data_IF_874558628462
#
_entry.id   IF_874558628462
#
_cell.length_a   1.000
_cell.length_b   1.000
_cell.length_c   1.000
_cell.angle_alpha   90.00
_cell.angle_beta   90.00
_cell.angle_gamma   90.00
#
_symmetry.space_group_name_H-M   'P 1'
#
loop_
_entity.id
_entity.type
_entity.pdbx_description
1 polymer ?
#
# COMPACT_ATOMS: atom_id res chain seq x y z
N UNK A 1 20.48 28.37 -89.55
CA UNK A 1 19.52 28.91 -88.00
C UNK A 1 19.03 28.17 -87.04
N UNK A 2 19.81 27.93 -85.87
CA UNK A 2 19.83 26.61 -84.89
C UNK A 2 18.72 26.90 -83.63
N UNK A 3 17.85 25.67 -83.28
CA UNK A 3 17.49 26.08 -82.49
C UNK A 3 17.38 24.74 -81.93
N UNK A 4 18.26 24.79 -80.24
CA UNK A 4 18.22 23.76 -79.17
C UNK A 4 16.89 23.92 -78.43
N UNK A 5 16.38 22.74 -77.99
CA UNK A 5 15.50 23.06 -76.79
C UNK A 5 16.71 21.78 -75.90
N UNK A 6 16.26 22.71 -74.83
CA UNK A 6 16.93 22.09 -73.75
C UNK A 6 16.09 21.50 -72.67
N UNK A 7 15.67 20.22 -72.38
CA UNK A 7 14.37 19.55 -71.63
C UNK A 7 15.46 19.89 -70.28
N UNK A 8 14.86 20.67 -69.45
CA UNK A 8 15.04 20.53 -67.89
C UNK A 8 14.29 19.66 -67.30
N UNK A 9 15.58 18.31 -66.45
CA UNK A 9 15.09 17.04 -65.90
C UNK A 9 14.53 18.17 -64.53
N UNK A 10 13.42 17.96 -63.73
CA UNK A 10 13.23 18.34 -62.32
C UNK A 10 13.32 17.13 -61.70
N UNK A 11 14.21 17.01 -60.75
CA UNK A 11 14.48 16.25 -59.48
C UNK A 11 13.85 16.08 -58.73
N UNK A 12 12.76 15.63 -58.29
CA UNK A 12 11.50 16.10 -56.79
C UNK A 12 12.10 14.59 -56.16
N UNK A 13 12.67 15.48 -55.42
CA UNK A 13 13.02 14.96 -53.75
C UNK A 13 11.90 14.49 -52.99
N UNK A 14 11.52 13.47 -52.78
CA UNK A 14 10.61 13.18 -51.79
C UNK A 14 11.79 13.13 -50.14
N UNK A 15 11.21 14.85 -49.89
CA UNK A 15 11.71 14.47 -48.22
C UNK A 15 10.79 13.53 -47.67
N UNK A 16 11.76 12.77 -46.53
CA UNK A 16 11.43 11.66 -45.76
C UNK A 16 10.83 13.08 -44.64
N UNK A 17 9.16 13.45 -44.26
CA UNK A 17 8.83 14.33 -43.56
C UNK A 17 9.10 13.27 -42.37
N UNK A 18 10.45 13.72 -41.44
CA UNK A 18 10.18 12.97 -39.59
C UNK A 18 8.99 12.61 -39.30
N UNK A 19 8.14 11.29 -39.08
CA UNK A 19 7.42 11.49 -38.43
C UNK A 19 7.18 11.71 -37.16
N UNK A 20 6.94 13.24 -36.65
CA UNK A 20 6.57 14.27 -35.22
C UNK A 20 5.66 13.02 -34.42
N UNK A 21 6.51 12.29 -33.80
CA UNK A 21 5.92 11.00 -32.46
C UNK A 21 5.21 12.30 -31.63
N UNK A 22 3.47 12.67 -31.94
CA UNK A 22 3.24 13.22 -30.68
C UNK A 22 3.59 12.71 -29.60
N UNK A 23 3.91 13.59 -28.44
CA UNK A 23 4.22 13.45 -27.35
C UNK A 23 2.94 13.01 -27.05
N UNK A 24 2.56 11.37 -26.32
CA UNK A 24 1.54 10.99 -26.01
C UNK A 24 0.96 11.71 -24.21
N UNK A 25 -0.03 12.51 -24.04
CA UNK A 25 -0.40 13.28 -22.31
C UNK A 25 -0.86 11.81 -21.68
N UNK A 26 -0.43 11.31 -21.00
CA UNK A 26 -0.80 10.28 -19.78
C UNK A 26 -1.15 10.61 -18.55
N UNK A 27 -1.98 10.32 -17.76
CA UNK A 27 -2.62 11.41 -16.64
C UNK A 27 -2.95 9.48 -15.67
N UNK A 28 -2.50 10.02 -14.55
CA UNK A 28 -2.58 9.30 -13.17
C UNK A 28 -3.20 10.10 -12.26
N UNK A 29 -4.68 9.52 -11.96
CA UNK A 29 -5.45 10.27 -10.86
C UNK A 29 -4.84 9.59 -9.58
N UNK A 30 -4.38 10.27 -8.71
CA UNK A 30 -3.78 9.92 -6.79
C UNK A 30 -5.01 10.25 -6.01
N UNK A 31 -5.20 9.44 -5.37
CA UNK A 31 -6.66 10.22 -4.37
C UNK A 31 -6.47 9.34 -3.39
N UNK A 32 -5.59 10.00 -2.11
CA UNK A 32 -5.93 9.18 -1.01
C UNK A 32 -5.98 10.22 0.18
N UNK A 33 -5.99 9.86 1.32
CA UNK A 33 -6.44 10.66 2.43
C UNK A 33 -5.40 11.04 2.96
N UNK A 34 -5.09 12.71 2.66
CA UNK A 34 -3.84 13.33 3.05
C UNK A 34 -5.20 14.06 4.47
N UNK A 35 -6.16 13.94 4.43
CA UNK A 35 -6.77 14.82 5.31
C UNK A 35 -7.96 13.95 6.60
N UNK A 36 -8.05 13.85 7.65
CA UNK A 36 -9.49 12.86 8.39
C UNK A 36 -8.25 11.80 8.85
N UNK A 37 -9.36 10.54 9.17
CA UNK A 37 -8.79 9.92 10.10
C UNK A 37 -7.37 8.83 9.52
N UNK A 38 -7.58 8.88 8.47
CA UNK A 38 -6.60 7.82 7.66
C UNK A 38 -5.27 8.74 6.80
N UNK A 39 -5.15 9.78 7.45
CA UNK A 39 -3.96 11.03 7.47
C UNK A 39 -2.82 10.47 7.21
N UNK A 40 -2.81 9.63 8.62
CA UNK A 40 -1.42 8.75 9.01
C UNK A 40 -0.89 8.41 8.33
N UNK A 41 -1.66 7.14 6.85
CA UNK A 41 -0.66 6.47 6.21
C UNK A 41 -1.26 7.40 4.70
N UNK A 42 -2.43 8.38 4.41
CA UNK A 42 -2.42 8.39 3.24
C UNK A 42 -1.60 9.86 2.74
N UNK A 43 -1.13 10.75 3.65
CA UNK A 43 0.42 11.62 3.75
C UNK A 43 1.80 10.84 3.41
N UNK A 44 2.01 9.82 4.44
CA UNK A 44 3.23 9.26 3.55
C UNK A 44 3.77 8.51 2.46
N UNK A 45 1.94 7.78 2.06
CA UNK A 45 1.73 7.77 0.74
C UNK A 45 2.35 8.15 0.21
N UNK A 46 1.32 9.16 -0.49
CA UNK A 46 1.79 9.92 -1.16
C UNK A 46 3.28 10.89 -1.21
N UNK A 47 3.81 11.25 -0.32
CA UNK A 47 5.34 11.30 -0.10
C UNK A 47 5.90 10.68 -1.00
N UNK A 48 5.74 9.11 -0.63
CA UNK A 48 6.62 7.96 -1.19
C UNK A 48 6.07 8.18 -3.14
N UNK A 49 5.21 8.55 -3.18
CA UNK A 49 5.07 8.35 -4.72
C UNK A 49 5.57 9.77 -4.95
N UNK A 50 5.64 10.84 -4.22
CA UNK A 50 6.35 11.79 -4.51
C UNK A 50 8.25 11.68 -5.32
N UNK A 51 8.40 11.10 -4.30
CA UNK A 51 9.93 10.43 -4.55
C UNK A 51 9.88 9.60 -5.58
N UNK A 52 9.07 8.91 -5.76
CA UNK A 52 8.76 7.78 -6.93
C UNK A 52 8.67 8.63 -8.39
N UNK A 53 7.91 9.38 -8.23
CA UNK A 53 7.63 10.26 -9.78
C UNK A 53 9.06 11.08 -9.83
N UNK A 54 9.50 11.72 -9.05
CA UNK A 54 11.29 12.47 -9.31
C UNK A 54 12.38 11.56 -9.96
N UNK A 55 11.87 9.97 -9.13
CA UNK A 55 13.03 9.43 -9.71
C UNK A 55 12.78 8.97 -11.26
N UNK A 56 11.45 8.43 -11.57
CA UNK A 56 10.80 8.35 -13.17
C UNK A 56 11.23 9.90 -13.84
N UNK A 57 10.94 10.78 -13.17
CA UNK A 57 11.29 11.94 -14.41
C UNK A 57 12.70 12.20 -14.22
N UNK A 58 14.02 11.86 -13.58
CA UNK A 58 15.28 11.85 -13.63
C UNK A 58 16.16 10.87 -13.99
N UNK A 59 15.04 9.68 -14.35
CA UNK A 59 15.17 8.70 -15.11
C UNK A 59 15.29 8.92 -16.51
N UNK A 60 14.31 9.55 -17.22
CA UNK A 60 13.82 9.96 -18.15
C UNK A 60 12.75 8.64 -18.54
N UNK A 61 12.06 8.23 -17.80
CA UNK A 61 12.03 6.71 -17.83
C UNK A 61 10.50 6.79 -18.88
N UNK A 62 9.57 8.30 -19.43
CA UNK A 62 8.61 8.51 -20.11
C UNK A 62 9.50 8.69 -21.74
N UNK A 63 10.60 8.67 -21.79
CA UNK A 63 10.95 9.18 -22.82
C UNK A 63 10.65 10.69 -23.35
N UNK A 64 9.89 10.42 -24.57
CA UNK A 64 9.50 11.69 -25.67
C UNK A 64 7.96 11.87 -24.57
N UNK A 65 7.05 10.92 -24.49
CA UNK A 65 5.50 11.08 -23.43
C UNK A 65 5.79 11.98 -22.33
N UNK A 66 4.86 13.15 -22.22
CA UNK A 66 4.34 13.41 -20.86
C UNK A 66 3.50 12.45 -20.01
N UNK A 67 3.95 12.25 -18.55
CA UNK A 67 3.59 11.70 -17.92
C UNK A 67 2.92 13.00 -16.58
N UNK A 68 1.68 13.08 -16.26
CA UNK A 68 1.24 13.72 -15.25
C UNK A 68 0.21 13.34 -14.01
N UNK A 69 0.83 13.39 -12.94
CA UNK A 69 0.30 12.54 -11.25
C UNK A 69 -0.34 13.66 -11.22
N UNK A 70 -1.73 13.80 -10.81
CA UNK A 70 -3.06 14.70 -10.38
C UNK A 70 -3.11 14.28 -8.93
N UNK A 71 -2.52 14.55 -7.56
CA UNK A 71 -2.74 14.25 -6.20
C UNK A 71 -3.89 15.05 -5.58
N UNK A 72 -5.12 14.44 -4.77
CA UNK A 72 -6.14 14.71 -4.66
C UNK A 72 -6.28 14.61 -3.14
N UNK A 73 -6.55 15.28 -2.03
CA UNK A 73 -7.18 14.64 -0.56
C UNK A 73 -8.86 14.31 -0.98
N UNK A 74 -9.15 12.89 -0.69
CA UNK A 74 -10.33 12.37 -0.19
C UNK A 74 -11.18 12.55 1.27
N UNK A 75 -10.61 13.08 1.84
CA UNK A 75 -10.57 13.64 3.57
C UNK A 75 -11.13 12.17 4.47
N UNK A 76 -11.03 11.15 4.04
CA UNK A 76 -11.05 10.00 4.99
C UNK A 76 -12.37 9.50 4.40
N UNK A 77 -12.81 10.06 3.27
CA UNK A 77 -14.23 10.14 3.09
C UNK A 77 -14.62 9.03 1.68
N UNK A 78 -15.55 8.25 1.51
CA UNK A 78 -15.65 7.74 0.80
C UNK A 78 -16.89 7.96 -0.78
N UNK A 79 -17.48 8.79 -0.23
CA UNK A 79 -18.44 9.32 -1.49
C UNK A 79 -17.44 10.57 -2.10
N UNK A 80 -16.41 11.49 -1.29
CA UNK A 80 -15.68 11.86 -1.78
C UNK A 80 -14.88 11.47 -2.91
N UNK A 81 -14.12 9.87 -2.82
CA UNK A 81 -13.39 9.25 -3.02
C UNK A 81 -14.19 9.05 -4.41
N UNK A 82 -15.16 8.47 -4.57
CA UNK A 82 -16.26 8.71 -5.57
C UNK A 82 -16.58 9.53 -6.32
N UNK A 83 -16.81 10.51 -6.00
CA UNK A 83 -17.06 11.70 -6.46
C UNK A 83 -15.69 12.36 -7.11
N UNK A 84 -14.42 12.10 -7.03
CA UNK A 84 -12.94 12.40 -7.54
C UNK A 84 -13.06 10.92 -8.36
N UNK A 85 -13.08 9.84 -8.57
CA UNK A 85 -13.46 9.26 -9.28
C UNK A 85 -14.47 9.10 -10.70
N UNK A 86 -15.47 9.97 -10.64
CA UNK A 86 -16.01 10.08 -11.25
C UNK A 86 -15.75 11.35 -12.41
N UNK A 87 -15.17 12.01 -11.43
CA UNK A 87 -14.41 13.61 -12.10
C UNK A 87 -13.10 13.27 -13.56
N UNK A 88 -12.61 12.14 -12.63
CA UNK A 88 -11.26 11.89 -13.40
C UNK A 88 -11.49 10.79 -14.42
N UNK A 89 -12.49 10.11 -14.14
CA UNK A 89 -13.18 8.97 -15.33
C UNK A 89 -13.52 9.81 -16.47
N UNK A 90 -14.13 11.04 -16.52
CA UNK A 90 -14.30 11.99 -17.54
C UNK A 90 -13.20 12.72 -18.40
N UNK A 91 -11.91 12.46 -17.69
CA UNK A 91 -10.71 12.75 -18.59
C UNK A 91 -10.31 11.67 -19.12
N UNK A 92 -10.14 11.27 -20.38
CA UNK A 92 -9.86 10.38 -21.25
C UNK A 92 -7.88 10.46 -21.21
N UNK A 93 -7.34 11.33 -20.90
CA UNK A 93 -5.83 11.20 -20.63
C UNK A 93 -5.61 10.16 -19.43
N UNK A 94 -6.80 10.66 -18.51
CA UNK A 94 -6.74 9.81 -17.00
C UNK A 94 -6.19 8.01 -17.54
N UNK A 95 -5.65 7.82 -17.36
CA UNK A 95 -5.54 6.19 -17.68
C UNK A 95 -5.70 5.61 -16.14
N UNK A 96 -5.30 5.72 -15.24
CA UNK A 96 -5.23 4.90 -13.61
C UNK A 96 -6.03 5.60 -12.68
N UNK A 97 -6.73 5.56 -11.40
CA UNK A 97 -6.96 5.68 -10.07
C UNK A 97 -6.19 5.08 -9.58
N UNK A 98 -5.54 5.65 -8.40
CA UNK A 98 -4.32 5.41 -7.04
C UNK A 98 -5.25 5.85 -6.60
N UNK A 99 -5.60 5.01 -5.47
CA UNK A 99 -5.86 5.04 -4.20
C UNK A 99 -7.63 4.23 -3.81
N UNK A 100 -8.20 4.56 -3.03
CA UNK A 100 -7.94 5.57 -2.14
C UNK A 100 -7.02 4.58 -0.97
N UNK A 101 -6.90 5.35 -0.20
CA UNK A 101 -6.01 4.90 1.45
C UNK A 101 -6.70 3.78 2.01
N UNK A 102 -7.77 3.17 2.57
CA UNK A 102 -8.47 2.68 3.27
C UNK A 102 -9.32 1.30 2.34
N UNK A 103 -9.18 0.44 3.07
CA UNK A 103 -9.88 -0.99 2.60
C UNK A 103 -11.76 -0.50 2.54
N UNK A 104 -12.36 0.39 3.02
CA UNK A 104 -13.12 0.82 3.54
C UNK A 104 -13.48 1.10 2.29
N UNK A 105 -12.95 2.68 1.58
CA UNK A 105 -13.49 3.11 0.37
C UNK A 105 -13.19 2.69 -0.35
N UNK A 106 -11.93 1.65 -0.90
CA UNK A 106 -11.98 0.99 -1.95
C UNK A 106 -13.19 0.50 -2.13
N UNK A 107 -13.51 -0.69 -1.04
CA UNK A 107 -14.79 -1.67 -1.28
C UNK A 107 -15.84 -0.59 -1.86
N UNK A 108 -15.94 0.74 -1.50
CA UNK A 108 -17.07 1.54 -1.74
C UNK A 108 -16.80 1.75 -3.37
N UNK A 109 -15.27 2.34 -3.74
CA UNK A 109 -15.54 2.89 -5.15
C UNK A 109 -15.23 1.87 -6.03
N UNK A 110 -14.46 0.75 -5.49
CA UNK A 110 -14.19 -0.26 -6.57
C UNK A 110 -15.28 -0.75 -7.69
N UNK A 111 -16.78 -0.72 -6.96
CA UNK A 111 -17.78 -1.07 -8.59
C UNK A 111 -17.86 -0.05 -9.31
N UNK A 112 -18.04 1.55 -8.83
CA UNK A 112 -18.29 2.28 -9.96
C UNK A 112 -16.81 2.67 -10.74
N UNK A 113 -15.38 2.14 -10.25
CA UNK A 113 -14.25 2.18 -11.11
C UNK A 113 -14.40 1.05 -12.18
N UNK A 114 -15.11 0.44 -11.81
CA UNK A 114 -15.28 -1.12 -13.03
C UNK A 114 -16.79 -0.76 -13.88
N UNK A 115 -17.78 0.02 -13.35
CA UNK A 115 -18.94 1.00 -14.27
C UNK A 115 -18.00 2.26 -15.22
N UNK A 116 -17.16 2.71 -14.63
CA UNK A 116 -16.35 3.46 -15.80
C UNK A 116 -15.51 3.15 -16.11
N UNK A 117 -15.09 2.13 -16.05
CA UNK A 117 -14.30 1.54 -17.32
C UNK A 117 -12.58 1.68 -17.17
N UNK A 118 -12.28 2.14 -15.72
CA UNK A 118 -11.07 2.91 -14.97
C UNK A 118 -10.08 2.06 -13.84
N UNK A 119 -8.79 1.35 -14.29
CA UNK A 119 -8.65 0.80 -13.13
C UNK A 119 -8.31 1.54 -11.90
N UNK A 120 -8.86 0.99 -10.64
CA UNK A 120 -8.60 1.36 -9.48
C UNK A 120 -7.66 0.34 -9.04
N UNK A 121 -6.67 1.04 -8.36
CA UNK A 121 -5.69 0.66 -7.68
C UNK A 121 -5.29 0.99 -6.01
N UNK A 122 -5.66 0.61 -5.09
CA UNK A 122 -6.09 1.04 -3.74
C UNK A 122 -5.03 0.07 -2.76
N UNK A 123 -4.67 0.57 -2.01
CA UNK A 123 -3.97 0.42 -0.55
C UNK A 123 -5.05 -1.25 0.04
N UNK A 124 -6.16 -0.84 0.03
CA UNK A 124 -6.78 -1.79 0.73
C UNK A 124 -6.65 -3.75 0.92
N UNK A 125 -6.59 -4.54 1.61
CA UNK A 125 -6.43 -5.70 2.00
C UNK A 125 -7.45 -6.80 1.59
N UNK A 126 -9.18 -6.38 1.30
CA UNK A 126 -10.20 -7.06 1.45
C UNK A 126 -10.30 -7.57 -0.01
N UNK A 127 -10.54 -9.24 0.17
CA UNK A 127 -10.48 -9.75 -0.96
C UNK A 127 -12.14 -9.25 -2.35
N UNK A 128 -12.70 -8.70 -1.68
CA UNK A 128 -13.84 -7.90 -2.22
C UNK A 128 -13.49 -6.92 -2.94
N UNK A 129 -12.28 -6.08 -2.82
CA UNK A 129 -12.11 -5.17 -3.45
C UNK A 129 -11.46 -5.43 -5.40
N UNK A 130 -11.05 -7.06 -4.83
CA UNK A 130 -10.73 -7.12 -6.52
C UNK A 130 -11.83 -8.02 -7.46
N UNK A 131 -12.95 -8.41 -6.13
CA UNK A 131 -13.98 -8.74 -6.52
C UNK A 131 -15.27 -8.51 -7.33
N UNK A 132 -15.11 -7.14 -7.10
CA UNK A 132 -15.90 -6.10 -7.80
C UNK A 132 -16.03 -5.86 -9.27
N UNK A 133 -14.56 -6.49 -9.48
CA UNK A 133 -14.71 -6.52 -11.26
C UNK A 133 -13.20 -6.30 -11.86
N UNK A 134 -12.68 -6.75 -12.73
CA UNK A 134 -11.63 -6.71 -13.70
C UNK A 134 -11.07 -5.50 -13.59
N UNK A 135 -11.55 -4.28 -13.56
CA UNK A 135 -10.71 -2.84 -13.16
C UNK A 135 -10.17 -2.50 -11.78
N UNK A 136 -10.88 -3.66 -10.81
CA UNK A 136 -10.22 -3.21 -9.58
C UNK A 136 -9.13 -4.30 -9.66
N UNK A 137 -8.23 -3.31 -8.80
CA UNK A 137 -6.67 -3.88 -8.27
C UNK A 137 -6.27 -3.22 -6.41
N UNK A 138 -5.06 -3.78 -6.16
CA UNK A 138 -5.00 -3.37 -4.51
C UNK A 138 -3.25 -3.43 -4.59
N UNK A 139 -2.81 -2.67 -3.95
CA UNK A 139 -1.24 -3.23 -3.69
C UNK A 139 -0.85 -3.91 -2.76
N UNK A 140 -1.55 -4.41 -1.59
CA UNK A 140 -1.56 -5.01 -0.71
C UNK A 140 -1.86 -6.37 -0.61
N UNK A 141 -1.07 -7.43 -0.29
CA UNK A 141 -1.93 -8.93 -0.05
C UNK A 141 -3.13 -8.86 0.81
N UNK A 142 -4.13 -10.31 0.64
CA UNK A 142 -5.10 -10.57 1.28
C UNK A 142 -4.74 -10.05 2.74
N UNK A 143 -6.05 -10.12 3.67
CA UNK A 143 -5.18 -10.20 4.92
C UNK A 143 -4.81 -11.45 5.61
N UNK A 144 -5.46 -12.72 5.41
CA UNK A 144 -5.30 -14.10 4.90
C UNK A 144 -3.82 -13.99 4.72
N UNK A 145 -3.34 -14.04 3.72
CA UNK A 145 -1.81 -14.27 3.02
C UNK A 145 -0.86 -13.05 3.85
N UNK A 146 -1.54 -11.88 4.11
CA UNK A 146 -0.52 -10.70 4.77
C UNK A 146 -0.14 -11.62 6.39
N UNK A 147 -1.17 -11.73 6.98
CA UNK A 147 -1.13 -11.40 8.79
C UNK A 147 -1.07 -12.83 9.15
N UNK A 148 -1.64 -13.83 8.14
CA UNK A 148 -1.62 -15.20 8.85
C UNK A 148 -0.06 -15.54 9.23
N UNK A 149 0.95 -15.52 8.51
CA UNK A 149 2.74 -16.00 8.20
C UNK A 149 3.01 -15.19 9.62
N UNK A 150 2.32 -13.92 10.42
CA UNK A 150 2.41 -13.47 11.71
C UNK A 150 2.09 -14.35 12.72
N UNK A 151 0.94 -14.76 12.39
CA UNK A 151 -0.04 -15.95 14.17
C UNK A 151 1.26 -17.35 13.69
N UNK A 152 1.44 -17.59 12.54
CA UNK A 152 2.28 -18.42 12.58
C UNK A 152 3.72 -18.94 12.76
N UNK A 153 4.05 -17.39 13.16
CA UNK A 153 5.66 -17.32 13.41
C UNK A 153 5.74 -16.77 15.35
N UNK A 154 4.82 -16.43 15.67
CA UNK A 154 4.05 -16.26 17.06
C UNK A 154 3.70 -17.72 17.44
N UNK A 155 3.22 -18.67 16.72
CA UNK A 155 2.46 -19.92 17.57
C UNK A 155 4.00 -21.17 17.30
N UNK A 156 4.73 -20.75 16.25
CA UNK A 156 6.21 -21.89 16.31
C UNK A 156 6.88 -21.10 16.47
N UNK A 157 7.77 -20.11 16.98
CA UNK A 157 8.67 -19.35 17.70
C UNK A 157 8.47 -19.19 18.72
N UNK A 158 7.54 -17.98 19.57
CA UNK A 158 7.33 -17.55 20.57
C UNK A 158 6.45 -18.61 21.80
N UNK A 159 5.68 -19.49 20.74
CA UNK A 159 5.13 -20.52 21.34
C UNK A 159 4.57 -20.07 22.99
N UNK A 160 3.41 -18.97 22.41
CA UNK A 160 2.71 -18.87 24.09
C UNK A 160 1.65 -19.52 24.11
N UNK A 161 1.23 -19.68 25.33
CA UNK A 161 -0.17 -20.56 25.69
C UNK A 161 -1.39 -20.47 25.07
N UNK A 162 -1.48 -19.04 25.16
CA UNK A 162 -2.89 -18.51 24.60
C UNK A 162 -2.62 -16.75 24.36
N UNK A 163 -3.57 -16.63 23.22
CA UNK A 163 -3.63 -15.35 22.61
C UNK A 163 -4.63 -14.58 23.31
N UNK A 164 -5.19 -13.48 23.39
CA UNK A 164 -6.33 -12.52 23.36
C UNK A 164 -5.90 -11.81 22.26
N UNK A 165 -7.50 -11.41 21.22
CA UNK A 165 -7.47 -10.61 20.03
C UNK A 165 -8.68 -9.51 21.08
N UNK A 166 -8.25 -8.60 20.05
CA UNK A 166 -8.64 -7.19 20.04
C UNK A 166 -8.75 -6.33 18.47
N UNK A 167 -9.43 -6.11 18.33
CA UNK A 167 -10.52 -5.76 17.06
C UNK A 167 -11.24 -4.54 17.01
N UNK A 168 -10.77 -3.90 16.01
CA UNK A 168 -12.01 -2.28 15.47
C UNK A 168 -12.95 -3.10 15.02
N UNK A 169 -14.39 -2.98 15.80
CA UNK A 169 -15.74 -3.59 15.33
C UNK A 169 -16.56 -3.60 13.81
N UNK A 170 -15.89 -1.50 13.53
CA UNK A 170 -16.63 -1.07 12.65
C UNK A 170 -15.82 -0.83 11.56
N UNK A 171 -15.06 -1.64 11.63
CA UNK A 171 -13.93 -1.63 10.04
C UNK A 171 -13.17 -3.01 9.95
N UNK A 172 -13.94 -3.72 8.88
CA UNK A 172 -13.67 -4.55 8.12
C UNK A 172 -12.04 -5.21 8.25
N UNK A 173 -11.44 -4.18 7.54
CA UNK A 173 -10.14 -5.00 7.69
C UNK A 173 -9.42 -5.44 8.99
N UNK A 174 -9.80 -4.69 9.69
CA UNK A 174 -9.18 -4.79 11.74
C UNK A 174 -9.35 -6.11 11.99
N UNK A 175 -10.50 -6.59 11.62
CA UNK A 175 -11.35 -7.82 11.86
C UNK A 175 -10.93 -9.40 11.38
N UNK A 176 -10.32 -8.81 9.72
CA UNK A 176 -9.83 -10.12 9.03
C UNK A 176 -8.44 -10.16 9.21
N UNK A 177 -7.76 -8.91 9.62
CA UNK A 177 -5.97 -9.40 10.33
C UNK A 177 -6.52 -10.23 11.75
N UNK A 178 -7.84 -10.00 12.64
CA UNK A 178 -7.61 -10.45 13.74
C UNK A 178 -7.73 -11.70 13.38
N UNK A 179 -8.97 -12.29 12.57
CA UNK A 179 -9.18 -13.47 12.26
C UNK A 179 -7.96 -14.16 11.06
N UNK A 180 -7.19 -13.68 10.30
CA UNK A 180 -6.27 -14.26 9.64
C UNK A 180 -5.03 -14.64 10.47
N UNK A 181 -4.54 -13.80 11.61
CA UNK A 181 -3.83 -14.20 12.90
C UNK A 181 -4.39 -15.26 13.85
N UNK A 182 -5.44 -15.09 14.02
CA UNK A 182 -6.02 -16.42 14.88
C UNK A 182 -5.83 -17.62 13.99
N UNK A 183 -6.03 -17.96 12.24
CA UNK A 183 -5.72 -18.58 11.42
C UNK A 183 -4.55 -19.09 11.63
N UNK A 184 -3.66 -18.18 11.95
CA UNK A 184 -2.19 -18.67 11.29
C UNK A 184 -1.55 -19.32 13.10
N UNK A 185 -2.35 -19.07 14.22
CA UNK A 185 -1.98 -19.48 15.63
C UNK A 185 -2.42 -21.09 15.81
N UNK A 186 -3.12 -21.95 14.63
CA UNK A 186 -3.71 -22.83 14.77
C UNK A 186 -2.39 -23.98 13.98
N UNK A 187 -1.25 -23.15 13.65
CA UNK A 187 0.50 -23.85 13.62
C UNK A 187 0.86 -24.28 14.80
N UNK A 188 1.03 -23.82 15.78
CA UNK A 188 1.33 -24.59 17.09
C UNK A 188 0.06 -24.48 18.09
N UNK A 189 0.65 -24.70 19.77
CA UNK A 189 -0.46 -25.29 20.34
C UNK A 189 -1.48 -24.33 21.07
N UNK A 190 -1.06 -22.71 20.58
CA UNK A 190 -1.32 -21.46 21.37
C UNK A 190 -3.25 -21.75 20.81
N UNK A 191 -3.45 -21.15 21.77
CA UNK A 191 -5.29 -21.22 22.31
C UNK A 191 -5.36 -20.14 22.13
N UNK A 192 -6.75 -19.39 21.45
CA UNK A 192 -7.39 -18.13 21.59
C UNK A 192 -8.39 -18.14 23.03
N UNK A 193 -8.04 -17.57 23.65
CA UNK A 193 -8.95 -17.73 25.03
C UNK A 193 -9.71 -16.43 25.07
N UNK A 194 -10.03 -15.41 24.19
CA UNK A 194 -10.58 -14.29 24.20
C UNK A 194 -10.71 -13.46 22.89
N UNK A 195 -11.62 -12.86 22.10
CA UNK A 195 -11.55 -11.89 20.99
C UNK A 195 -12.69 -10.86 21.34
N UNK A 196 -12.35 -10.16 21.83
CA UNK A 196 -13.36 -8.70 21.78
C UNK A 196 -13.11 -7.68 20.64
N UNK A 197 -14.04 -7.09 20.92
CA UNK A 197 -13.88 -5.87 19.58
C UNK A 197 -13.93 -4.49 20.47
N UNK A 198 -13.52 -3.50 19.93
CA UNK A 198 -13.67 -1.74 20.68
C UNK A 198 -14.39 -1.16 19.09
N UNK A 199 -14.66 -0.08 19.43
CA UNK A 199 -15.40 0.67 18.52
C UNK A 199 -13.52 1.96 18.28
N UNK A 200 -13.82 2.36 16.72
CA UNK A 200 -12.73 3.47 16.61
C UNK A 200 -12.21 5.00 17.75
N UNK A 201 -13.48 5.04 17.90
CA UNK A 201 -13.71 6.17 18.95
C UNK A 201 -13.09 6.06 20.35
N UNK A 202 -13.39 4.89 21.31
CA UNK A 202 -12.90 4.30 22.59
C UNK A 202 -11.69 4.70 22.89
N UNK A 203 -11.34 5.33 24.15
CA UNK A 203 -10.13 5.54 24.63
C UNK A 203 -10.18 5.22 25.86
N UNK A 204 -11.11 4.96 26.78
CA UNK A 204 -11.28 4.24 28.12
C UNK A 204 -11.29 2.95 27.81
N UNK A 205 -10.33 2.37 28.29
CA UNK A 205 -10.23 0.59 28.06
C UNK A 205 -9.72 -0.37 29.11
N UNK A 206 -9.95 0.25 30.60
CA UNK A 206 -9.61 0.01 32.01
C UNK A 206 -10.43 -1.23 32.07
N UNK A 207 -11.85 -1.42 31.62
CA UNK A 207 -12.55 -2.86 31.76
C UNK A 207 -11.86 -3.84 31.26
N UNK A 208 -11.90 -3.68 29.62
CA UNK A 208 -11.77 -4.42 28.89
C UNK A 208 -10.14 -5.04 29.50
N UNK A 209 -8.90 -3.71 29.93
CA UNK A 209 -7.52 -4.39 30.23
C UNK A 209 -7.62 -5.31 31.60
N UNK A 210 -8.21 -4.70 32.51
CA UNK A 210 -8.63 -5.62 33.50
C UNK A 210 -9.21 -7.14 33.13
N UNK A 211 -10.04 -7.14 32.41
CA UNK A 211 -10.43 -8.90 31.38
C UNK A 211 -9.40 -9.49 30.61
N UNK A 212 -8.38 -8.52 30.57
CA UNK A 212 -7.68 -9.56 29.27
C UNK A 212 -6.67 -9.86 30.43
N UNK A 213 -6.09 -9.43 30.88
CA UNK A 213 -5.28 -9.27 32.47
C UNK A 213 -5.51 -10.65 33.29
N UNK A 214 -7.11 -10.62 33.53
CA UNK A 214 -7.43 -12.22 34.26
C UNK A 214 -7.65 -12.96 33.68
N UNK A 215 -7.87 -13.14 32.25
CA UNK A 215 -7.49 -14.44 31.59
C UNK A 215 -6.73 -14.99 31.18
N UNK A 216 -5.59 -14.55 32.03
CA UNK A 216 -4.10 -15.30 31.85
C UNK A 216 -3.54 -15.19 30.58
N UNK A 217 -3.50 -14.86 29.87
CA UNK A 217 -3.11 -14.63 28.20
C UNK A 217 -1.96 -13.97 28.53
N UNK A 218 -0.95 -15.24 27.61
CA UNK A 218 0.44 -14.78 27.48
C UNK A 218 0.82 -13.96 26.57
N UNK A 219 -0.24 -13.38 25.38
CA UNK A 219 -0.46 -12.84 23.68
C UNK A 219 -1.43 -12.64 23.62
N UNK A 220 -1.31 -10.52 23.09
CA UNK A 220 -2.40 -10.14 22.99
C UNK A 220 -1.97 -9.68 21.73
N UNK A 221 -2.97 -9.64 20.46
CA UNK A 221 -2.73 -8.96 19.24
C UNK A 221 -3.80 -8.09 19.38
N UNK A 222 -3.32 -6.36 19.27
CA UNK A 222 -3.81 -5.38 19.07
C UNK A 222 -4.20 -5.20 17.46
N UNK A 223 -5.60 -4.95 16.96
CA UNK A 223 -5.81 -4.58 15.73
C UNK A 223 -6.41 -3.77 15.82
N UNK A 224 -5.77 -2.34 16.01
CA UNK A 224 -6.31 -0.78 16.00
C UNK A 224 -5.44 -0.23 15.58
N UNK A 225 -6.11 1.37 14.88
CA UNK A 225 -5.78 2.03 14.69
C UNK A 225 -4.26 2.53 15.39
N UNK A 226 -2.98 3.55 15.19
CA UNK A 226 -1.69 3.91 15.93
C UNK A 226 -2.38 3.98 17.37
N UNK A 227 -2.77 4.85 17.29
CA UNK A 227 -3.06 6.06 18.87
C UNK A 227 -3.81 5.05 19.65
N UNK A 228 -5.02 4.58 19.37
CA UNK A 228 -5.89 3.88 20.35
C UNK A 228 -5.44 2.87 20.46
N UNK A 229 -4.38 2.07 19.78
CA UNK A 229 -4.01 0.84 19.85
C UNK A 229 -2.78 0.94 21.06
N UNK A 230 -1.82 1.65 20.73
CA UNK A 230 -0.71 2.22 21.86
C UNK A 230 -1.32 2.41 23.14
N UNK A 231 -2.57 3.13 23.46
CA UNK A 231 -3.04 4.05 24.47
C UNK A 231 -3.51 2.51 25.35
N UNK A 232 -4.60 1.63 24.55
CA UNK A 232 -4.63 0.29 25.07
C UNK A 232 -3.58 -0.38 25.59
N UNK A 233 -2.48 -0.82 24.89
CA UNK A 233 -1.30 -1.12 25.70
C UNK A 233 -1.09 -0.88 26.54
N UNK A 234 -1.01 0.69 26.40
CA UNK A 234 -0.26 1.17 27.75
C UNK A 234 -1.49 1.12 28.50
N UNK A 235 -2.38 1.12 29.21
CA UNK A 235 -3.38 0.35 29.53
C UNK A 235 -3.83 -0.91 30.50
N UNK A 236 -3.26 -1.86 29.35
CA UNK A 236 -2.68 -3.13 30.01
C UNK A 236 -1.54 -3.11 30.49
N UNK A 237 -0.69 -2.71 29.95
CA UNK A 237 0.60 -2.36 31.39
C UNK A 237 -0.11 -2.17 32.89
N UNK A 238 -1.18 -1.11 32.52
CA UNK A 238 -1.40 -0.18 33.82
C UNK A 238 -2.54 -1.47 34.57
N UNK A 239 -3.00 -2.15 34.11
CA UNK A 239 -3.93 -3.04 34.83
C UNK A 239 -3.00 -4.26 34.98
N UNK A 240 -1.45 -4.70 35.19
CA UNK A 240 -0.75 -5.61 35.57
C UNK A 240 -0.62 -6.74 34.34
N UNK A 241 -0.47 -6.65 33.18
CA UNK A 241 -0.06 -7.35 31.80
C UNK A 241 1.54 -7.47 31.79
N UNK A 242 2.15 -8.60 32.35
CA UNK A 242 3.34 -9.12 32.45
C UNK A 242 4.36 -8.39 31.31
N UNK A 243 5.55 -7.83 31.75
CA UNK A 243 6.35 -7.38 30.67
C UNK A 243 7.18 -8.17 29.52
N UNK A 244 6.82 -9.46 30.20
CA UNK A 244 7.12 -10.69 29.46
C UNK A 244 6.06 -11.08 28.61
N UNK A 245 4.88 -10.49 28.47
CA UNK A 245 3.51 -11.36 27.31
C UNK A 245 3.92 -10.83 26.44
N UNK A 246 3.46 -11.22 25.32
CA UNK A 246 3.75 -10.93 24.09
C UNK A 246 2.92 -9.82 23.51
N UNK A 247 3.13 -8.61 22.96
CA UNK A 247 2.33 -7.99 22.50
C UNK A 247 2.57 -8.00 20.74
N UNK A 248 1.17 -8.28 20.09
CA UNK A 248 1.57 -7.77 18.71
C UNK A 248 0.44 -7.29 18.47
N UNK A 249 0.95 -6.08 17.00
CA UNK A 249 -0.41 -5.46 15.85
C UNK A 249 0.25 -5.42 14.76
N UNK A 250 -0.83 -4.70 14.21
CA UNK A 250 -1.02 -4.88 12.51
C UNK A 250 0.46 -3.59 11.92
N UNK A 251 0.50 -3.85 10.91
CA UNK A 251 1.75 -2.38 10.07
C UNK A 251 1.72 -1.45 10.79
N UNK A 252 0.34 -1.28 11.66
CA UNK A 252 -0.05 0.53 11.93
C UNK A 252 1.40 0.46 13.17
N UNK A 253 1.90 -0.47 13.51
CA UNK A 253 3.34 -0.78 15.01
C UNK A 253 4.52 -0.25 14.27
N UNK A 254 4.54 -0.25 12.98
CA UNK A 254 5.91 0.84 12.59
C UNK A 254 5.67 2.27 12.33
N UNK A 255 4.43 2.49 12.46
CA UNK A 255 4.49 4.13 12.40
C UNK A 255 4.34 5.14 13.44
N UNK A 256 5.38 6.48 13.26
CA UNK A 256 5.56 7.31 13.95
C UNK A 256 4.55 7.63 15.36
N UNK A 257 3.30 7.79 15.00
CA UNK A 257 2.09 7.94 15.98
C UNK A 257 1.81 6.71 16.51
N UNK A 258 1.60 5.53 16.55
CA UNK A 258 2.16 4.45 17.36
C UNK A 258 3.10 4.73 18.20
N UNK A 259 4.75 4.58 17.80
CA UNK A 259 5.74 4.17 18.55
C UNK A 259 6.05 5.71 19.94
N UNK A 260 4.90 7.13 19.44
CA UNK A 260 4.98 8.60 20.50
C UNK A 260 4.28 8.34 21.37
N UNK A 261 2.85 7.66 20.92
CA UNK A 261 2.38 7.44 21.89
C UNK A 261 2.24 6.11 23.00
N UNK A 262 2.86 5.43 22.63
CA UNK A 262 2.82 4.23 23.31
C UNK A 262 4.58 4.21 24.08
N UNK A 263 5.44 5.01 23.72
CA UNK A 263 6.97 5.19 24.64
C UNK A 263 7.11 3.74 24.87
N UNK A 264 7.65 3.34 26.07
CA UNK A 264 8.11 1.87 26.13
C UNK A 264 6.86 0.83 26.68
N UNK A 265 5.87 1.42 26.57
CA UNK A 265 4.94 0.56 27.09
C UNK A 265 4.67 -0.79 25.76
N UNK A 266 5.20 0.01 24.41
CA UNK A 266 4.77 -0.53 23.46
C UNK A 266 5.85 -1.46 22.92
N UNK A 267 7.36 -1.18 23.53
CA UNK A 267 8.44 -1.68 23.11
C UNK A 267 8.01 -3.42 23.47
N UNK A 268 9.15 -3.89 22.07
CA UNK A 268 8.65 -5.66 21.86
C UNK A 268 7.58 -6.29 21.23
N UNK A 269 6.63 -4.84 20.81
CA UNK A 269 5.56 -5.30 20.09
C UNK A 269 6.16 -6.17 18.67
N UNK A 270 5.17 -7.01 18.58
CA UNK A 270 6.20 -7.54 17.36
C UNK A 270 4.52 -7.46 15.84
N UNK A 271 5.00 -7.13 14.68
CA UNK A 271 4.31 -6.71 13.75
C UNK A 271 4.27 -7.46 12.58
N UNK A 272 3.83 -7.75 11.70
CA UNK A 272 4.12 -7.50 10.39
C UNK A 272 3.87 -6.18 9.09
N UNK A 273 4.88 -6.57 8.32
CA UNK A 273 4.74 -4.86 7.33
C UNK A 273 5.06 -5.55 5.98
N UNK A 274 5.18 -4.31 5.06
CA UNK A 274 5.08 -4.45 3.79
C UNK A 274 6.69 -4.42 3.55
N UNK A 275 7.60 -3.76 4.09
CA UNK A 275 8.63 -2.82 4.03
C UNK A 275 9.38 -3.17 5.71
N UNK A 276 10.84 -3.43 5.56
CA UNK A 276 12.11 -3.71 6.51
C UNK A 276 12.70 -2.48 6.30
N UNK A 277 13.54 -1.30 6.87
CA UNK A 277 14.31 -0.59 6.37
C UNK A 277 15.51 -0.87 6.03
N UNK A 278 15.84 -2.44 7.11
CA UNK A 278 17.31 -2.62 7.68
C UNK A 278 17.61 -4.08 6.74
N UNK A 279 16.80 -4.50 5.78
CA UNK A 279 17.28 -5.50 4.50
C UNK A 279 17.37 -4.75 3.69
N UNK A 280 17.95 -3.41 3.40
CA UNK A 280 18.46 -2.66 2.40
C UNK A 280 19.32 -3.15 0.87
N UNK A 281 18.77 -3.37 -0.24
CA UNK A 281 19.31 -3.45 -1.37
C UNK A 281 19.76 -2.04 -1.40
N UNK A 282 20.02 -1.62 -3.00
CA UNK A 282 20.93 -0.55 -3.37
C UNK A 282 19.56 0.37 -3.47
N UNK A 283 18.27 -0.18 -4.06
CA UNK A 283 16.72 0.64 -4.19
C UNK A 283 16.50 1.08 -3.26
N UNK A 284 15.94 0.36 -2.17
CA UNK A 284 15.66 0.54 -0.66
C UNK A 284 16.80 1.83 0.12
N UNK A 285 17.76 1.31 -0.30
CA UNK A 285 18.92 2.44 0.78
C UNK A 285 18.69 4.21 -0.25
N UNK A 286 18.84 4.23 -1.28
CA UNK A 286 18.86 5.59 -2.14
C UNK A 286 17.29 5.71 -1.79
N UNK A 287 15.98 5.11 -2.14
CA UNK A 287 14.54 5.82 -1.36
C UNK A 287 14.68 6.22 -0.19
N UNK A 288 15.60 5.65 1.18
CA UNK A 288 15.48 6.15 2.53
C UNK A 288 15.80 6.80 2.69
N UNK A 289 17.27 7.12 1.55
CA UNK A 289 17.63 8.51 1.81
C UNK A 289 17.33 9.53 0.96
N UNK A 290 16.64 9.71 -0.18
CA UNK A 290 15.67 10.53 -0.62
C UNK A 290 14.68 11.73 0.42
N UNK A 291 14.17 10.05 0.70
CA UNK A 291 13.08 10.68 1.85
C UNK A 291 13.12 11.52 2.76
N UNK A 292 14.24 10.74 3.36
CA UNK A 292 14.95 11.23 4.46
C UNK A 292 15.45 12.81 4.28
N UNK A 293 16.41 13.25 3.52
CA UNK A 293 15.96 14.57 3.03
C UNK A 293 15.01 15.62 2.83
N UNK A 294 13.80 14.58 1.85
CA UNK A 294 12.93 15.43 1.48
C UNK A 294 12.16 16.02 2.75
N UNK A 295 11.86 15.24 3.79
CA UNK A 295 11.01 15.11 4.99
C UNK A 295 11.13 14.92 6.72
N UNK A 296 12.55 14.92 6.45
CA UNK A 296 13.24 15.02 7.62
C UNK A 296 13.39 13.50 8.52
N UNK A 297 12.40 12.71 8.13
CA UNK A 297 12.30 11.64 9.00
C UNK A 297 12.36 10.35 7.60
N UNK A 298 13.06 9.07 8.59
CA UNK A 298 13.29 7.58 7.51
C UNK A 298 11.66 7.72 6.88
N UNK A 299 11.22 6.69 6.13
CA UNK A 299 10.04 6.45 5.50
C UNK A 299 9.72 5.06 6.44
N UNK A 300 8.69 5.21 6.78
CA UNK A 300 8.15 3.77 7.30
C UNK A 300 7.33 3.26 6.14
N UNK A 301 6.48 2.06 6.45
CA UNK A 301 5.49 1.10 5.56
C UNK A 301 4.91 1.65 4.58
N UNK A 302 4.37 2.98 5.02
CA UNK A 302 3.36 3.78 4.20
C UNK A 302 3.84 4.40 3.31
N UNK A 303 4.82 5.18 3.44
CA UNK A 303 6.08 5.93 2.79
C UNK A 303 6.16 4.81 1.42
N UNK A 304 6.82 3.21 1.86
CA UNK A 304 7.14 2.54 1.22
C UNK A 304 6.29 1.88 0.07
N UNK A 305 5.27 1.89 0.86
CA UNK A 305 3.92 1.46 -0.33
C UNK A 305 3.41 2.12 -1.02
N UNK A 306 3.29 3.81 -0.70
CA UNK A 306 3.50 4.53 -1.66
C UNK A 306 4.33 4.69 -2.96
N UNK A 307 5.78 4.64 -2.54
CA UNK A 307 6.73 4.76 -3.58
C UNK A 307 6.52 3.17 -4.43
N UNK A 308 6.44 2.29 -3.95
CA UNK A 308 6.13 0.64 -5.21
C UNK A 308 4.83 0.98 -5.52
N UNK A 309 3.32 1.82 -4.97
CA UNK A 309 2.33 2.14 -5.93
C UNK A 309 2.69 2.59 -6.81
N UNK A 310 3.57 3.70 -6.97
CA UNK A 310 3.71 4.25 -8.31
C UNK A 310 4.20 3.58 -9.40
N UNK A 311 5.85 3.30 -8.87
CA UNK A 311 6.12 2.27 -9.84
C UNK A 311 5.82 1.08 -10.44
N UNK A 312 4.44 0.27 -9.80
CA UNK A 312 3.75 -0.47 -10.42
C UNK A 312 3.07 -0.11 -11.20
N UNK A 313 2.23 1.30 -11.57
CA UNK A 313 1.22 2.34 -11.89
C UNK A 313 2.06 2.40 -13.32
N UNK A 314 3.58 3.33 -13.34
CA UNK A 314 4.32 3.19 -14.19
C UNK A 314 4.72 2.42 -15.48
N UNK A 315 5.32 1.05 -14.20
CA UNK A 315 5.47 -0.15 -15.26
C UNK A 315 4.67 -0.31 -16.09
N UNK A 316 3.07 -0.19 -15.72
CA UNK A 316 1.89 -1.24 -15.85
C UNK A 316 1.42 -0.23 -17.80
N UNK A 317 1.94 1.13 -17.66
CA UNK A 317 1.26 2.43 -18.32
C UNK A 317 2.11 2.37 -19.04
N UNK A 318 3.95 2.30 -18.93
CA UNK A 318 4.78 2.58 -20.33
C UNK A 318 5.16 1.03 -21.08
N UNK A 319 4.35 -0.25 -19.99
CA UNK A 319 4.48 -1.75 -20.80
C UNK A 319 3.05 -1.13 -22.08
N UNK A 320 2.02 -0.87 -21.44
CA UNK A 320 1.15 -0.49 -22.54
C UNK A 320 1.06 0.79 -23.44
N UNK A 321 1.88 1.54 -23.10
CA UNK A 321 2.40 2.29 -24.40
C UNK A 321 3.37 1.75 -25.24
N UNK A 322 4.01 0.81 -24.73
CA UNK A 322 4.85 0.21 -25.67
C UNK A 322 4.24 -0.60 -26.50
N UNK A 323 3.93 -1.35 -26.14
CA UNK A 323 2.39 -2.14 -26.52
C UNK A 323 1.78 -1.62 -27.80
N UNK A 324 1.41 -0.84 -27.32
CA UNK A 324 0.22 0.29 -28.31
C UNK A 324 0.94 1.24 -29.25
N UNK A 325 2.20 1.23 -28.99
CA UNK A 325 2.85 2.61 -29.86
C UNK A 325 2.67 3.87 -30.07
N UNK A 326 2.46 4.17 -28.45
CA UNK A 326 2.18 5.67 -28.35
C UNK A 326 1.03 5.43 -27.03
N UNK A 327 -0.15 6.74 -26.57
CA UNK A 327 -0.94 6.55 -25.73
C UNK A 327 -1.75 5.41 -25.87
N UNK A 328 -1.45 4.72 -24.08
CA UNK A 328 -2.60 3.55 -24.57
C UNK A 328 -3.89 3.69 -24.00
N UNK A 329 -4.92 3.20 -24.08
CA UNK A 329 -5.82 2.92 -23.59
C UNK A 329 -6.34 2.59 -21.86
N UNK A 330 -7.50 2.74 -21.85
CA UNK A 330 -7.33 2.55 -20.25
C UNK A 330 -7.38 0.73 -20.09
N UNK A 331 -8.14 -0.12 -20.46
CA UNK A 331 -8.19 -1.78 -20.82
C UNK A 331 -6.82 -2.36 -21.14
N UNK A 332 -5.78 -1.56 -21.63
CA UNK A 332 -4.51 -1.84 -22.28
C UNK A 332 -3.78 -1.50 -20.52
N UNK A 333 -3.89 -0.57 -19.84
CA UNK A 333 -3.29 -0.16 -18.76
C UNK A 333 -3.99 -1.74 -17.84
N UNK A 334 -5.10 -2.17 -17.73
CA UNK A 334 -5.58 -3.02 -17.00
C UNK A 334 -5.28 -4.27 -17.44
N UNK A 335 -4.77 -4.58 -18.20
CA UNK A 335 -4.14 -5.86 -18.68
C UNK A 335 -2.85 -6.06 -18.48
N UNK A 336 -2.21 -3.99 -18.76
CA UNK A 336 -0.57 -4.62 -18.06
C UNK A 336 -0.42 -4.91 -16.49
N UNK A 337 -1.67 -4.42 -15.87
CA UNK A 337 -1.75 -4.18 -14.48
C UNK A 337 -1.95 -5.85 -13.74
N UNK A 338 -2.80 -6.10 -14.75
CA UNK A 338 -3.38 -8.36 -14.55
C UNK A 338 -2.18 -8.70 -14.97
N UNK A 339 -1.34 -8.20 -15.35
CA UNK A 339 -0.25 -9.27 -16.15
C UNK A 339 0.94 -9.05 -15.08
N UNK A 340 1.06 -7.69 -14.20
CA UNK A 340 2.20 -7.09 -13.70
C UNK A 340 3.26 -8.02 -12.73
N UNK A 341 4.46 -8.72 -13.55
CA UNK A 341 4.94 -9.50 -13.13
C UNK A 341 6.53 -8.91 -12.26
N UNK A 342 7.20 -9.11 -11.44
CA UNK A 342 8.82 -9.06 -10.76
C UNK A 342 9.17 -7.36 -11.55
N UNK A 343 8.14 -6.55 -10.98
CA UNK A 343 8.15 -5.53 -10.93
C UNK A 343 9.19 -4.47 -9.71
N UNK A 344 10.64 -3.88 -9.62
CA UNK A 344 10.83 -3.16 -8.67
C UNK A 344 10.08 -2.72 -8.12
N UNK A 345 10.34 -2.74 -7.05
CA UNK A 345 9.76 -1.80 -5.60
C UNK A 345 10.62 -2.09 -4.59
N UNK A 346 10.08 -1.65 -3.56
CA UNK A 346 10.68 -0.73 -2.18
C UNK A 346 9.94 -1.96 -1.29
N UNK A 347 8.42 -2.41 -1.32
CA UNK A 347 8.01 -3.26 -0.29
C UNK A 347 8.43 -4.40 -0.53
N UNK A 348 8.29 -5.12 0.23
CA UNK A 348 8.71 -6.87 0.05
C UNK A 348 10.09 -7.39 0.27
N UNK A 349 10.31 -8.42 1.00
CA UNK A 349 11.74 -9.01 1.24
C UNK A 349 12.75 -8.49 0.10
N UNK A 350 12.38 -9.21 -1.16
CA UNK A 350 12.74 -9.33 -2.21
C UNK A 350 12.62 -7.94 -3.30
N UNK A 351 12.12 -7.08 -3.35
CA UNK A 351 12.18 -5.72 -4.20
C UNK A 351 11.15 -5.63 -4.92
N UNK A 352 10.35 -6.72 -5.05
CA UNK A 352 9.39 -7.20 -6.42
C UNK A 352 8.04 -7.67 -5.79
N UNK A 353 7.38 -6.71 -7.07
CA UNK A 353 6.39 -7.06 -7.01
C UNK A 353 5.75 -7.91 -8.38
N UNK A 354 4.51 -8.95 -7.86
CA UNK A 354 3.92 -9.51 -9.16
C UNK A 354 2.40 -10.05 -8.57
N UNK A 355 1.36 -9.50 -9.58
CA UNK A 355 -0.18 -10.16 -9.27
C UNK A 355 0.11 -11.82 -9.58
N UNK A 356 -0.78 -12.74 -9.28
CA UNK A 356 -1.43 -13.75 -9.70
C UNK A 356 -2.57 -13.54 -10.43
N UNK A 357 -2.92 -15.13 -11.17
CA UNK A 357 -4.43 -14.79 -11.56
C UNK A 357 -5.76 -14.15 -11.53
N UNK A 358 -5.86 -14.34 -10.12
CA UNK A 358 -7.13 -13.80 -9.84
C UNK A 358 -6.38 -11.93 -9.42
N UNK A 359 -5.54 -11.43 -9.86
CA UNK A 359 -5.10 -10.02 -9.49
C UNK A 359 -4.29 -9.53 -8.16
N UNK A 360 -4.17 -10.83 -7.06
CA UNK A 360 -4.26 -10.82 -5.69
C UNK A 360 -2.02 -10.41 -6.36
N UNK A 361 -1.69 -9.50 -5.25
CA UNK A 361 -0.64 -8.54 -5.12
C UNK A 361 0.78 -9.87 -4.49
N UNK A 362 1.64 -9.99 -4.41
CA UNK A 362 2.73 -10.84 -4.05
C UNK A 362 4.08 -10.33 -3.82
N UNK A 363 4.47 -9.89 -2.96
CA UNK A 363 5.65 -9.52 -2.28
C UNK A 363 6.75 -9.97 -1.55
N UNK A 364 6.12 -10.86 -0.15
CA UNK A 364 6.64 -11.45 0.57
C UNK A 364 6.71 -10.28 1.81
N UNK A 365 5.90 -10.19 2.76
CA UNK A 365 5.82 -9.24 3.90
C UNK A 365 6.87 -10.12 4.90
N UNK A 366 7.38 -8.92 5.97
CA UNK A 366 8.35 -9.06 6.82
C UNK A 366 7.63 -9.09 8.32
N UNK A 367 8.06 -9.90 9.04
CA UNK A 367 8.09 -9.45 10.31
C UNK A 367 8.99 -9.19 11.32
N UNK A 368 8.53 -8.13 11.87
CA UNK A 368 9.06 -6.91 12.79
C UNK A 368 8.78 -7.05 13.90
N UNK A 369 10.19 -6.76 14.71
CA UNK A 369 9.79 -6.23 16.33
C UNK A 369 10.38 -4.53 16.69
N UNK A 370 9.45 -3.75 17.60
CA UNK A 370 9.91 -2.66 18.50
C UNK A 370 10.61 -3.12 19.29
N UNK A 371 11.90 -2.49 18.75
CA UNK A 371 13.29 -2.08 19.80
C UNK A 371 13.54 -1.18 19.86
N UNK A 372 13.76 -0.11 20.89
CA UNK A 372 14.57 1.11 21.34
C UNK A 372 13.40 2.11 20.04
N UNK A 373 12.61 1.43 20.56
CA UNK A 373 11.56 3.00 19.44
C UNK A 373 11.81 2.42 17.68
N UNK A 374 12.67 1.57 17.73
CA UNK A 374 13.05 1.41 15.95
C UNK A 374 12.25 -0.10 15.71
N UNK A 375 11.60 -0.49 14.40
CA UNK A 375 11.64 -1.40 13.87
C UNK A 375 12.96 -2.31 13.64
N UNK A 376 13.06 -3.71 14.06
CA UNK A 376 13.89 -4.61 14.03
C UNK A 376 13.04 -6.04 13.29
N UNK A 377 14.12 -6.93 12.80
CA UNK A 377 13.94 -8.13 12.12
C UNK A 377 14.33 -8.94 13.75
N UNK A 378 13.26 -9.74 14.38
CA UNK A 378 13.23 -10.67 15.21
C UNK A 378 14.18 -11.52 15.06
N UNK A 379 14.96 -12.29 15.91
CA UNK A 379 15.77 -12.82 16.48
C UNK A 379 15.39 -14.91 15.83
#
# INVERSE_FOLDING_TARGET
MNLRCVAAVASISIGLAPCLVSAAEMKAAVVMSLTGSYAFAGVPIVNGMKIAQEDLEKEGYWGSNKFEVSYQDNRSDKQEAITLLNKFAQDPSTLIFIGPTSTAEALAAAPAANELKIPLYSNGTHSGILAAGPWSFKSSENAKNFVKPLGEYIARKLKPKSCYLVSIRDNVAYKEYAEAFAEGLKAGATRVNGNDTIVTTESDFTSLATKIVDSGADCVYVSTLPEPGANFIIQLRQAGLPDDAIIVSTQNAAGAPFIKTGGAAVEGTYFIAEFSPFTPNEVTSDFITKYTKSYGNPPDTWAAIGYSMLKVAAHSIRKAANDAGGRPTRDQVREAMANAKDVPVVIGEFGRYSVDKDRVPHFAPVILQLKNGKAVKPN
#
